data_IF_733657143340
#
_entry.id   IF_733657143340
#
_cell.length_a   1.000
_cell.length_b   1.000
_cell.length_c   1.000
_cell.angle_alpha   90.00
_cell.angle_beta   90.00
_cell.angle_gamma   90.00
#
_symmetry.space_group_name_H-M   'P 1'
#
loop_
_entity.id
_entity.type
_entity.pdbx_description
1 polymer ?
#
# COMPACT_ATOMS: atom_id res chain seq x y z
N UNK A 1 -6.60 5.10 -5.73
CA UNK A 1 -5.52 5.28 -5.49
C UNK A 1 -5.36 6.63 -4.60
N UNK A 2 -4.52 7.04 -3.93
CA UNK A 2 -3.81 7.64 -2.92
C UNK A 2 -3.51 8.83 -3.85
N UNK A 3 -3.36 9.76 -3.75
CA UNK A 3 -2.64 10.86 -4.19
C UNK A 3 -2.02 12.08 -3.14
N UNK A 4 -0.83 12.26 -2.62
CA UNK A 4 -0.20 13.04 -1.32
C UNK A 4 0.63 14.18 -2.41
N UNK A 5 0.07 14.96 -2.33
CA UNK A 5 1.09 16.44 -2.36
C UNK A 5 2.24 16.83 -1.46
N UNK A 6 3.35 16.67 -1.74
CA UNK A 6 4.72 16.81 -0.94
C UNK A 6 4.93 19.05 -1.00
N UNK A 7 5.41 19.31 0.17
CA UNK A 7 5.83 20.76 0.08
C UNK A 7 7.53 20.25 -0.28
N UNK A 8 8.20 21.53 -0.46
CA UNK A 8 9.66 21.54 -0.89
C UNK A 8 10.32 20.81 0.85
N UNK A 9 11.46 20.48 0.63
CA UNK A 9 12.44 19.98 1.92
C UNK A 9 12.04 20.79 3.02
N UNK A 10 11.81 19.99 4.34
CA UNK A 10 11.89 21.03 5.32
C UNK A 10 13.01 20.43 6.24
N UNK A 11 13.39 20.73 7.41
CA UNK A 11 14.24 19.80 8.32
C UNK A 11 13.51 20.33 9.55
N UNK A 12 13.13 18.94 10.17
CA UNK A 12 12.45 18.56 11.32
C UNK A 12 13.08 18.88 12.72
N UNK A 13 13.13 18.80 13.92
CA UNK A 13 13.44 18.57 15.46
C UNK A 13 13.08 16.80 15.77
N UNK A 14 13.78 16.02 15.41
CA UNK A 14 13.37 14.77 15.69
C UNK A 14 12.75 14.42 17.23
N UNK A 15 13.25 15.40 18.17
CA UNK A 15 12.76 14.92 19.68
C UNK A 15 11.27 15.53 20.00
N UNK A 16 10.91 16.36 18.57
CA UNK A 16 8.97 16.15 18.56
C UNK A 16 8.52 16.03 17.49
N UNK A 17 8.85 15.56 16.20
CA UNK A 17 8.61 14.44 15.47
C UNK A 17 8.16 12.95 15.68
N UNK A 18 6.73 12.80 15.56
CA UNK A 18 6.08 12.03 15.77
C UNK A 18 6.88 10.27 15.39
N UNK A 19 7.15 10.98 14.31
CA UNK A 19 8.24 9.86 13.57
C UNK A 19 9.67 10.02 13.74
N UNK A 20 9.93 10.51 15.15
CA UNK A 20 11.37 11.01 14.50
C UNK A 20 12.40 11.42 13.82
N UNK A 21 11.90 11.67 12.49
CA UNK A 21 12.21 12.32 11.15
C UNK A 21 13.31 13.87 11.34
N UNK A 22 14.34 13.60 10.96
CA UNK A 22 15.08 14.90 11.10
C UNK A 22 14.72 15.75 9.05
N UNK A 23 13.76 15.02 8.36
CA UNK A 23 13.27 15.91 7.64
C UNK A 23 11.73 15.66 7.30
N UNK A 24 11.20 16.31 6.20
CA UNK A 24 9.95 16.01 5.54
C UNK A 24 9.94 16.94 3.68
N UNK A 25 9.00 15.90 3.14
CA UNK A 25 8.66 16.86 1.87
C UNK A 25 9.89 16.49 0.78
N UNK A 26 9.97 17.08 -0.02
CA UNK A 26 10.71 16.55 -1.57
C UNK A 26 12.20 16.89 -1.47
N UNK A 27 13.09 15.83 -1.72
CA UNK A 27 14.40 16.16 -2.15
C UNK A 27 14.86 15.72 -3.37
N UNK A 28 15.45 16.16 -4.69
CA UNK A 28 15.24 15.62 -5.68
C UNK A 28 16.68 14.91 -5.46
N UNK A 29 17.17 14.68 -4.54
CA UNK A 29 18.78 14.15 -4.26
C UNK A 29 18.27 12.75 -3.55
N UNK A 30 17.19 12.56 -3.39
CA UNK A 30 16.60 11.54 -2.19
C UNK A 30 16.55 10.43 -2.80
N UNK A 31 16.63 9.39 -2.76
CA UNK A 31 16.52 8.17 -3.50
C UNK A 31 14.87 7.78 -2.87
N UNK A 32 13.56 7.51 -4.33
CA UNK A 32 12.86 6.57 -3.42
C UNK A 32 12.37 6.11 -2.07
N UNK A 33 13.07 5.13 -1.99
CA UNK A 33 13.03 4.88 -0.20
C UNK A 33 13.02 5.62 0.51
N UNK A 34 14.22 6.91 0.90
CA UNK A 34 14.29 7.92 1.56
C UNK A 34 13.15 8.92 1.39
N UNK A 35 12.91 9.35 0.39
CA UNK A 35 11.31 9.97 -0.10
C UNK A 35 10.27 9.53 0.90
N UNK A 36 10.09 8.04 0.53
CA UNK A 36 8.91 7.17 1.18
C UNK A 36 9.24 7.25 2.82
N UNK A 37 10.67 6.75 3.30
CA UNK A 37 10.54 6.98 4.76
C UNK A 37 9.85 8.62 5.60
N UNK A 38 10.29 9.32 5.24
CA UNK A 38 10.67 10.22 5.75
C UNK A 38 8.70 11.23 5.55
N UNK A 39 8.32 10.59 4.11
CA UNK A 39 6.50 10.89 3.93
C UNK A 39 5.50 9.89 4.08
N UNK A 40 6.06 8.61 4.53
CA UNK A 40 5.14 7.82 4.41
C UNK A 40 3.71 8.24 5.92
N UNK A 41 4.43 9.06 6.68
CA UNK A 41 3.29 9.47 8.14
C UNK A 41 2.72 11.00 8.16
N UNK A 42 2.06 10.61 8.99
CA UNK A 42 1.42 12.02 9.65
C UNK A 42 0.30 12.39 8.51
N UNK A 43 -0.81 11.79 7.76
CA UNK A 43 -1.58 11.99 6.62
C UNK A 43 -2.97 11.89 7.94
N UNK A 44 -3.89 12.49 7.44
CA UNK A 44 -5.64 12.69 7.59
C UNK A 44 -6.06 11.78 6.50
N UNK A 45 -6.29 10.47 7.00
CA UNK A 45 -6.60 9.60 6.19
C UNK A 45 -8.40 8.78 6.99
N UNK A 46 -9.29 9.34 6.29
CA UNK A 46 -10.26 8.29 6.22
C UNK A 46 -10.35 7.13 6.06
N UNK A 47 -11.43 6.14 6.38
CA UNK A 47 -11.70 4.87 6.28
C UNK A 47 -11.89 4.51 4.62
N UNK A 48 -11.99 5.20 3.51
CA UNK A 48 -11.78 4.85 2.41
C UNK A 48 -9.91 4.65 1.83
N UNK A 49 -9.32 5.47 2.68
CA UNK A 49 -7.71 4.94 2.19
C UNK A 49 -7.04 3.67 2.97
N UNK A 50 -8.10 2.86 3.75
CA UNK A 50 -7.92 1.49 3.74
C UNK A 50 -8.25 0.49 2.58
N UNK A 51 -8.61 0.86 1.51
CA UNK A 51 -9.06 0.33 0.34
C UNK A 51 -7.96 0.04 -0.78
N UNK A 52 -7.41 1.66 -0.96
CA UNK A 52 -6.47 1.81 -1.84
C UNK A 52 -5.13 0.60 -1.99
N UNK A 53 -4.61 0.44 -3.10
CA UNK A 53 -3.37 -0.33 -2.97
C UNK A 53 -2.27 0.20 -3.54
N UNK A 54 -2.47 1.43 -3.55
CA UNK A 54 -1.11 2.76 -4.43
C UNK A 54 -1.36 4.00 -3.85
N UNK A 55 -0.44 3.90 -3.85
CA UNK A 55 -0.21 5.76 -3.28
C UNK A 55 0.85 6.67 -4.46
N UNK A 56 0.58 7.67 -5.00
CA UNK A 56 1.26 8.64 -5.54
C UNK A 56 1.39 9.77 -5.11
N UNK A 57 3.09 10.03 -4.62
CA UNK A 57 3.81 11.20 -4.31
C UNK A 57 4.20 12.14 -5.05
N UNK A 58 3.51 13.56 -5.14
CA UNK A 58 3.97 14.43 -6.37
C UNK A 58 4.27 15.61 -5.51
N UNK A 59 5.37 16.52 -6.34
CA UNK A 59 6.11 17.48 -6.01
C UNK A 59 5.93 18.52 -7.22
N UNK A 60 5.50 20.08 -7.00
CA UNK A 60 5.45 20.98 -8.07
C UNK A 60 4.19 20.64 -9.42
N UNK A 61 3.38 19.77 -9.13
CA UNK A 61 2.40 18.90 -10.24
C UNK A 61 3.44 18.07 -11.14
N UNK A 62 4.65 17.25 -10.31
CA UNK A 62 4.38 16.18 -11.18
C UNK A 62 4.51 14.97 -9.90
N UNK A 63 4.27 13.65 -10.43
CA UNK A 63 4.96 12.70 -9.54
C UNK A 63 5.95 12.44 -9.37
N UNK A 64 6.70 12.07 -8.25
CA UNK A 64 7.86 12.09 -7.88
C UNK A 64 8.29 10.64 -7.62
N UNK A 65 7.35 10.04 -7.16
CA UNK A 65 7.65 8.71 -6.64
C UNK A 65 6.19 7.94 -6.25
N UNK A 66 6.04 6.62 -6.34
CA UNK A 66 4.93 6.04 -6.27
C UNK A 66 5.06 4.69 -4.93
N UNK A 67 3.74 4.19 -4.40
CA UNK A 67 4.07 3.47 -3.53
C UNK A 67 3.02 2.16 -3.51
N UNK A 68 3.48 0.91 -3.43
CA UNK A 68 2.23 0.14 -2.98
C UNK A 68 2.06 0.01 -1.39
N UNK A 69 0.90 -0.15 -1.36
CA UNK A 69 0.69 0.07 0.46
C UNK A 69 0.72 -1.37 0.76
N UNK A 70 1.11 -2.03 1.50
CA UNK A 70 0.70 -3.02 2.02
C UNK A 70 -0.12 -2.85 3.04
N UNK A 71 -0.15 -1.70 4.04
CA UNK A 71 -1.29 -1.13 5.13
C UNK A 71 -1.36 0.01 5.71
N UNK A 72 -2.38 0.49 6.10
CA UNK A 72 -2.11 1.87 6.29
C UNK A 72 -2.29 1.35 8.04
N UNK A 73 -1.91 1.96 9.51
CA UNK A 73 -1.65 1.86 10.52
C UNK A 73 -2.15 3.11 11.17
N UNK A 74 -2.67 3.22 12.38
CA UNK A 74 -2.99 4.28 13.19
C UNK A 74 -1.04 5.01 13.72
N UNK A 75 -1.03 5.93 13.68
CA UNK A 75 -0.28 6.74 14.82
C UNK A 75 -1.03 7.57 15.92
N UNK A 76 0.52 8.32 16.41
CA UNK A 76 -0.77 8.71 18.05
C UNK A 76 -1.38 9.72 17.37
N UNK A 77 -0.91 10.60 16.31
CA UNK A 77 -2.33 11.46 16.01
C UNK A 77 -2.89 11.58 14.44
N UNK A 78 -2.02 10.75 13.99
CA UNK A 78 -2.79 10.64 12.62
C UNK A 78 -2.71 9.21 11.70
N UNK A 79 -2.38 9.24 10.39
CA UNK A 79 -2.49 7.21 10.14
C UNK A 79 -1.22 7.89 9.39
N UNK A 80 0.05 6.35 9.11
CA UNK A 80 0.78 6.23 8.12
C UNK A 80 0.74 4.57 7.02
N UNK A 81 0.86 5.19 6.02
CA UNK A 81 1.50 3.85 5.47
C UNK A 81 2.72 3.18 5.56
N UNK A 82 2.27 1.96 5.57
CA UNK A 82 3.30 0.50 5.23
C UNK A 82 3.29 0.23 3.70
N UNK A 83 4.15 -0.23 3.37
CA UNK A 83 4.50 -0.52 1.76
C UNK A 83 6.28 -0.25 1.31
N UNK A 84 6.34 -0.23 -0.22
CA UNK A 84 7.50 -0.03 -0.75
C UNK A 84 7.37 0.76 -1.91
N UNK A 85 8.29 1.73 -2.07
CA UNK A 85 8.46 2.33 -3.24
C UNK A 85 7.96 1.35 -4.43
N UNK A 86 7.40 1.98 -5.58
CA UNK A 86 8.12 1.10 -6.65
C UNK A 86 8.46 1.94 -7.58
N UNK A 87 9.37 0.62 -8.68
CA UNK A 87 10.15 0.81 -9.61
C UNK A 87 10.13 0.55 -10.72
N UNK A 88 10.79 1.00 -12.09
CA UNK A 88 10.46 1.26 -13.44
C UNK A 88 10.36 -0.04 -13.65
N UNK A 89 9.53 -0.56 -14.45
CA UNK A 89 8.80 -1.99 -15.09
C UNK A 89 7.31 -2.33 -14.21
N UNK A 90 7.17 -1.69 -13.32
CA UNK A 90 5.58 -1.19 -12.24
C UNK A 90 4.65 -0.67 -13.11
N UNK A 91 3.76 -1.24 -13.84
CA UNK A 91 2.61 -0.27 -14.25
C UNK A 91 2.04 0.49 -14.07
N UNK A 92 2.00 0.66 -12.32
CA UNK A 92 1.63 2.04 -11.53
C UNK A 92 2.74 2.70 -11.93
N UNK A 93 4.05 2.98 -12.05
CA UNK A 93 5.46 3.53 -12.09
C UNK A 93 5.22 4.43 -13.08
N UNK A 94 5.73 3.29 -14.23
CA UNK A 94 5.37 3.55 -15.84
C UNK A 94 4.77 4.61 -16.33
N UNK A 95 3.34 3.90 -15.94
CA UNK A 95 2.43 5.58 -16.35
C UNK A 95 2.11 6.66 -15.70
N UNK A 96 2.61 6.64 -14.00
CA UNK A 96 2.27 7.87 -13.36
C UNK A 96 3.97 8.50 -13.02
N UNK A 97 4.64 8.14 -12.54
CA UNK A 97 5.94 8.62 -11.89
C UNK A 97 7.00 9.21 -13.33
N UNK A 98 7.26 10.58 -12.59
CA UNK A 98 7.81 11.56 -13.75
C UNK A 98 6.50 12.25 -14.50
N UNK A 99 5.83 12.01 -14.63
CA UNK A 99 4.64 12.48 -15.21
C UNK A 99 3.68 13.84 -14.50
N UNK A 100 2.92 14.42 -14.89
CA UNK A 100 2.04 15.71 -14.81
C UNK A 100 0.96 15.13 -13.48
N UNK A 101 1.02 15.07 -12.20
CA UNK A 101 0.29 14.99 -11.42
C UNK A 101 -1.25 14.84 -11.50
N UNK A 102 -2.10 13.87 -11.22
CA UNK A 102 -3.35 14.08 -12.05
C UNK A 102 -4.52 14.79 -10.73
N UNK A 103 -4.00 14.72 -10.07
CA UNK A 103 -4.72 16.20 -9.09
C UNK A 103 -4.03 17.92 -9.28
N UNK A 104 -4.18 18.38 -9.84
CA UNK A 104 -3.53 20.15 -9.37
C UNK A 104 -4.38 20.88 -8.52
N UNK A 105 -4.09 21.47 -7.82
CA UNK A 105 -4.33 23.03 -7.39
C UNK A 105 -5.28 22.50 -5.92
N UNK A 106 -5.36 21.28 -5.46
CA UNK A 106 -5.79 20.83 -4.06
C UNK A 106 -5.52 21.52 -2.90
N UNK A 107 -6.18 21.98 -2.03
CA UNK A 107 -6.20 22.78 -0.63
C UNK A 107 -5.55 21.75 0.39
N UNK A 108 -5.90 20.75 0.53
CA UNK A 108 -5.72 19.50 1.08
C UNK A 108 -4.28 18.39 0.30
N UNK A 109 -3.36 17.85 1.13
CA UNK A 109 -2.45 17.29 0.30
C UNK A 109 -2.53 16.02 0.07
N UNK A 110 -3.93 15.73 0.36
CA UNK A 110 -4.72 14.31 0.25
C UNK A 110 -5.74 14.54 -0.42
N UNK A 111 -5.87 13.67 -1.73
CA UNK A 111 -6.91 13.25 -2.31
C UNK A 111 -6.56 11.73 -3.25
N UNK A 112 -7.89 11.78 -3.87
CA UNK A 112 -8.03 10.30 -4.16
C UNK A 112 -7.86 10.55 -6.08
N UNK A 113 -7.73 9.18 -6.50
CA UNK A 113 -8.25 9.22 -7.97
C UNK A 113 -8.33 7.58 -7.88
N UNK A 114 -9.42 7.90 -9.22
CA UNK A 114 -9.95 7.09 -9.90
C UNK A 114 -8.84 6.13 -11.12
N UNK A 115 -8.00 4.37 -10.85
CA UNK A 115 -7.39 4.37 -11.21
C UNK A 115 -8.06 2.75 -11.91
N UNK A 116 -7.65 2.28 -13.29
CA UNK A 116 -7.81 1.07 -13.59
C UNK A 116 -6.93 -0.10 -12.63
N UNK A 117 -5.90 0.54 -12.39
CA UNK A 117 -4.66 -0.15 -12.00
C UNK A 117 -4.93 -0.02 -10.54
N UNK A 118 -5.54 0.39 -9.82
CA UNK A 118 -6.17 0.52 -8.24
C UNK A 118 -6.76 -0.74 -7.85
N UNK A 119 -7.82 -1.01 -9.11
CA UNK A 119 -8.75 -2.51 -9.35
C UNK A 119 -8.13 -3.51 -8.39
N UNK A 120 -7.96 -4.13 -7.19
CA UNK A 120 -7.76 -5.04 -6.85
C UNK A 120 -8.92 -6.30 -7.15
N UNK A 121 -8.22 -7.38 -7.98
CA UNK A 121 -9.08 -8.54 -8.50
C UNK A 121 -9.04 -9.70 -7.18
N UNK A 122 -10.02 -10.36 -7.24
CA UNK A 122 -10.40 -11.24 -6.34
C UNK A 122 -9.02 -12.57 -6.45
N UNK A 123 -8.42 -12.56 -5.42
CA UNK A 123 -8.12 -13.84 -5.21
C UNK A 123 -8.63 -15.15 -5.37
N UNK A 124 -9.79 -15.56 -5.76
CA UNK A 124 -10.49 -16.75 -5.65
C UNK A 124 -10.37 -17.33 -7.41
N UNK A 125 -9.57 -16.02 -7.98
CA UNK A 125 -9.30 -16.38 -9.52
C UNK A 125 -10.95 -16.07 -10.27
N UNK A 126 -11.57 -15.29 -10.15
CA UNK A 126 -13.02 -14.93 -10.70
C UNK A 126 -12.99 -13.38 -11.50
N UNK A 127 -11.81 -12.76 -11.42
CA UNK A 127 -11.52 -11.93 -12.22
C UNK A 127 -12.68 -10.70 -12.02
N UNK A 128 -13.01 -10.43 -10.57
CA UNK A 128 -14.20 -9.67 -10.26
C UNK A 128 -13.10 -8.42 -9.34
N UNK A 129 -13.33 -7.31 -9.41
CA UNK A 129 -13.05 -6.19 -8.62
C UNK A 129 -13.33 -6.33 -7.28
N UNK A 130 -12.26 -6.70 -5.95
CA UNK A 130 -12.50 -6.71 -4.27
C UNK A 130 -12.77 -5.29 -4.03
N UNK A 131 -13.16 -4.80 -3.25
CA UNK A 131 -13.60 -3.41 -2.67
C UNK A 131 -12.52 -3.92 -1.40
N UNK A 132 -12.69 -4.39 -0.48
CA UNK A 132 -11.63 -4.81 0.43
C UNK A 132 -11.16 -6.09 0.31
N UNK A 133 -9.87 -6.07 1.38
CA UNK A 133 -9.03 -7.81 1.17
C UNK A 133 -8.89 -8.05 0.13
N UNK A 134 -8.54 -9.57 0.15
CA UNK A 134 -8.16 -10.58 -0.87
C UNK A 134 -9.02 -11.15 -1.60
N UNK A 135 -10.77 -11.24 -1.22
CA UNK A 135 -11.73 -11.93 -1.72
C UNK A 135 -13.27 -11.17 -1.21
N UNK A 136 -13.82 -11.34 -2.52
CA UNK A 136 -15.18 -10.83 -2.05
C UNK A 136 -15.30 -12.19 -1.33
N UNK A 137 -17.05 -11.41 -0.59
CA UNK A 137 -17.28 -12.12 0.59
C UNK A 137 -17.62 -13.93 0.24
N UNK A 138 -16.92 -14.30 0.91
CA UNK A 138 -17.00 -16.29 0.80
C UNK A 138 -16.66 -17.02 0.05
N UNK A 139 -15.65 -15.87 -0.86
CA UNK A 139 -15.06 -16.53 -2.45
C UNK A 139 -13.37 -16.60 -1.37
N UNK A 140 -13.07 -16.68 -0.09
CA UNK A 140 -12.12 -17.16 0.62
C UNK A 140 -12.23 -18.47 0.78
N UNK A 141 -13.29 -18.62 1.28
CA UNK A 141 -13.96 -20.27 1.52
C UNK A 141 -14.12 -21.03 0.26
N UNK A 142 -14.41 -20.67 -0.73
CA UNK A 142 -14.45 -21.12 -2.00
C UNK A 142 -13.30 -21.88 -2.42
N UNK A 143 -12.78 -20.54 -2.35
CA UNK A 143 -11.29 -20.55 -2.81
C UNK A 143 -10.41 -21.41 -2.21
N UNK A 144 -10.31 -21.70 -1.02
CA UNK A 144 -9.57 -22.86 -0.12
C UNK A 144 -10.30 -24.30 -0.42
N UNK A 145 -11.46 -24.41 -0.37
CA UNK A 145 -12.24 -25.84 -0.49
C UNK A 145 -11.81 -26.32 -1.96
N UNK A 146 -12.13 -25.33 -3.09
CA UNK A 146 -11.30 -26.03 -4.16
C UNK A 146 -10.13 -26.43 -4.28
N UNK A 147 -9.12 -25.76 -3.59
CA UNK A 147 -7.88 -26.01 -3.53
C UNK A 147 -7.37 -27.40 -2.80
N UNK A 148 -8.45 -28.05 -2.13
CA UNK A 148 -8.02 -29.00 -0.39
C UNK A 148 -8.90 -29.96 -1.85
N UNK A 149 -9.62 -30.22 -2.32
CA UNK A 149 -10.64 -30.55 -3.27
C UNK A 149 -9.35 -31.37 -4.59
N UNK A 150 -7.90 -30.88 -5.05
CA UNK A 150 -7.20 -31.29 -6.16
C UNK A 150 -6.27 -32.09 -5.09
N UNK A 151 -5.71 -31.49 -3.97
CA UNK A 151 -5.50 -32.73 -3.23
C UNK A 151 -5.60 -33.98 -2.60
N UNK A 152 -7.03 -33.83 -2.42
CA UNK A 152 -8.17 -34.73 -1.89
C UNK A 152 -9.25 -34.84 -1.16
N UNK A 153 -8.93 -35.06 -0.03
CA UNK A 153 -9.82 -34.86 1.29
C UNK A 153 -8.96 -33.65 2.15
N UNK A 154 -10.09 -33.03 3.05
CA UNK A 154 -9.58 -32.29 4.29
C UNK A 154 -8.64 -33.09 4.97
N UNK A 155 -8.45 -34.25 5.27
CA UNK A 155 -7.45 -34.82 6.42
C UNK A 155 -6.45 -35.16 5.64
N UNK A 156 -6.36 -35.32 4.20
CA UNK A 156 -4.88 -35.13 3.20
C UNK A 156 -4.83 -34.27 3.38
N UNK A 157 -4.75 -32.83 3.20
CA UNK A 157 -4.65 -31.14 3.29
C UNK A 157 -4.04 -31.11 4.45
N UNK A 158 -4.76 -31.41 5.63
CA UNK A 158 -4.35 -31.65 7.33
C UNK A 158 -2.73 -32.19 7.43
N UNK A 159 -2.91 -33.27 6.95
CA UNK A 159 -1.93 -34.28 7.22
C UNK A 159 -0.76 -33.69 6.45
N UNK A 160 -0.73 -33.26 4.91
CA UNK A 160 0.43 -32.34 4.23
C UNK A 160 0.93 -31.57 5.15
N UNK A 161 -0.20 -30.18 5.74
CA UNK A 161 -0.11 -28.87 6.18
C UNK A 161 0.81 -29.51 7.36
N UNK A 162 0.32 -30.26 8.27
CA UNK A 162 1.34 -30.42 9.37
C UNK A 162 2.75 -30.74 9.37
N UNK A 163 3.20 -31.94 8.50
CA UNK A 163 3.94 -32.14 7.79
C UNK A 163 5.04 -31.28 7.49
N UNK A 164 4.20 -30.53 6.82
CA UNK A 164 5.38 -29.24 6.25
C UNK A 164 5.53 -28.09 6.79
N UNK A 165 4.37 -27.75 7.96
CA UNK A 165 4.87 -26.76 8.92
C UNK A 165 4.80 -27.36 10.47
N UNK A 166 5.77 -28.66 10.96
CA UNK A 166 5.75 -28.82 12.18
C UNK A 166 5.42 -28.45 13.02
N UNK A 167 4.51 -28.38 14.29
CA UNK A 167 4.86 -27.70 15.39
C UNK A 167 6.02 -27.73 16.15
N UNK A 168 6.55 -26.59 16.88
CA UNK A 168 7.63 -26.44 17.42
C UNK A 168 6.87 -26.93 18.56
N UNK A 169 8.21 -28.33 19.28
CA UNK A 169 7.76 -28.98 20.60
C UNK A 169 7.80 -28.15 21.79
N UNK A 170 6.67 -27.64 22.26
CA UNK A 170 6.84 -27.30 23.15
C UNK A 170 7.89 -27.78 24.19
N UNK A 171 8.39 -26.49 24.66
CA UNK A 171 9.44 -26.79 26.18
C UNK A 171 8.39 -26.64 27.13
#
# INVERSE_FOLDING_TARGET
MLHFTLGPRRELDPAVDEMERTWNGYDPQASPQALYDVNRSCWVLGRRADRESYALFSHDGKVVFAVEIDEIVPTPTRRALTGHPLAPGHPVYDQYVGRDAPIKGQRNPVGYITSPLDERLCECGCGKAVGRGDFLPGHDQKAIHERISKVGTVKQFIDWFDETYPKPALA
#
